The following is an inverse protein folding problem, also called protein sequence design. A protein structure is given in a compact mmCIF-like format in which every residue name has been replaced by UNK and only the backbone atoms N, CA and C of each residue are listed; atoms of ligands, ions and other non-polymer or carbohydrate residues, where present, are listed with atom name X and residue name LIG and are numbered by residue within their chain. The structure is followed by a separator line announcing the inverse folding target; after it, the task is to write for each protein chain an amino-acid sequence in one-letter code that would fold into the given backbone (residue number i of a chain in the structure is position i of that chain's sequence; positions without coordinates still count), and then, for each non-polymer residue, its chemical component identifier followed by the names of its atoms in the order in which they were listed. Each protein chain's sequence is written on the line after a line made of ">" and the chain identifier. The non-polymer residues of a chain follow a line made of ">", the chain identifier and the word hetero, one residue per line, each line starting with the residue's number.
data_IF_231273853209
#
_entry.id   IF_231273853209
#
_cell.length_a   1.000
_cell.length_b   1.000
_cell.length_c   1.000
_cell.angle_alpha   90.00
_cell.angle_beta   90.00
_cell.angle_gamma   90.00
#
_symmetry.space_group_name_H-M   'P 1'
#
loop_
_entity.id
_entity.type
_entity.pdbx_description
1 polymer ?
#
# COMPACT_ATOMS: atom_id res chain seq x y z
N UNK A 1 22.15 -7.02 5.42
CA UNK A 1 21.73 -6.55 3.92
C UNK A 1 20.97 -5.42 3.71
N UNK A 2 21.89 -4.52 2.66
CA UNK A 2 20.90 -3.08 2.32
C UNK A 2 19.28 -3.17 2.09
N UNK A 3 18.84 -2.68 3.05
CA UNK A 3 17.02 -2.15 2.55
C UNK A 3 16.57 -1.97 1.07
N UNK A 4 16.19 -2.29 -0.09
CA UNK A 4 15.69 -1.44 -0.49
C UNK A 4 14.09 -1.23 -0.87
N UNK A 5 14.10 -0.19 -1.51
CA UNK A 5 12.74 0.20 -1.65
C UNK A 5 11.86 -0.53 -2.41
N UNK A 6 10.99 -1.07 -2.55
CA UNK A 6 9.85 -1.32 -2.99
C UNK A 6 9.85 0.35 -4.95
N UNK A 7 9.81 -0.53 -5.82
CA UNK A 7 9.22 0.31 -6.76
C UNK A 7 8.35 0.43 -7.04
N UNK A 8 7.27 1.98 -6.56
CA UNK A 8 5.59 2.09 -7.60
C UNK A 8 5.48 1.13 -7.74
N UNK A 9 5.15 0.68 -8.78
CA UNK A 9 4.38 -0.82 -9.55
C UNK A 9 4.21 -1.74 -8.23
N UNK A 10 5.38 -2.67 -7.76
CA UNK A 10 5.70 -3.25 -7.22
C UNK A 10 4.94 -3.08 -5.56
N UNK A 11 5.32 -1.53 -5.23
CA UNK A 11 4.63 -1.45 -4.19
C UNK A 11 2.87 -1.29 -3.96
N UNK A 12 2.40 -0.81 -4.92
CA UNK A 12 1.02 -1.19 -5.04
C UNK A 12 0.46 -1.72 -5.87
N UNK A 13 0.48 -3.22 -6.38
CA UNK A 13 0.53 -4.20 -6.40
C UNK A 13 0.12 -4.90 -5.10
N UNK A 14 1.11 -4.62 -4.30
CA UNK A 14 1.48 -5.29 -2.94
C UNK A 14 0.10 -4.71 -1.99
N UNK A 15 0.02 -3.37 -2.07
CA UNK A 15 -1.54 -2.86 -1.32
C UNK A 15 -2.55 -3.40 -1.42
N UNK A 16 -2.70 -4.11 -2.86
CA UNK A 16 -3.59 -4.05 -3.33
C UNK A 16 -3.74 -5.69 -3.08
N UNK A 17 -2.62 -6.50 -3.21
CA UNK A 17 -2.76 -8.21 -2.72
C UNK A 17 -2.95 -8.02 -0.96
N UNK A 18 -2.16 -7.13 -0.12
CA UNK A 18 -2.54 -7.52 0.59
C UNK A 18 -3.95 -7.17 1.70
N UNK A 19 -4.31 -6.73 0.70
CA UNK A 19 -6.30 -6.05 0.84
C UNK A 19 -7.20 -7.04 0.09
N UNK A 20 -6.59 -7.92 -0.58
CA UNK A 20 -6.93 -9.04 -1.27
C UNK A 20 -8.28 -8.18 -2.11
N UNK A 21 -7.34 -7.27 -3.20
CA UNK A 21 -8.27 -6.55 -4.26
C UNK A 21 -7.64 -7.04 -5.54
N UNK A 22 -6.40 -7.69 -5.63
CA UNK A 22 -6.03 -7.33 -6.65
C UNK A 22 -6.19 -8.24 -7.48
N UNK A 23 -6.99 -7.72 -8.56
CA UNK A 23 -7.53 -8.61 -10.18
C UNK A 23 -6.08 -8.50 -10.70
N UNK A 24 -6.12 -9.86 -10.97
CA UNK A 24 -5.03 -10.37 -11.92
C UNK A 24 -5.45 -10.88 -12.68
N UNK A 25 -6.25 -10.48 -13.60
CA UNK A 25 -6.99 -10.91 -15.14
C UNK A 25 -5.75 -10.78 -16.47
N UNK A 26 -5.11 -11.20 -16.68
CA UNK A 26 -4.16 -10.71 -17.96
C UNK A 26 -4.93 -10.25 -19.68
N UNK A 27 -4.38 -9.49 -19.83
CA UNK A 27 -4.78 -8.73 -21.02
C UNK A 27 -5.66 -7.80 -20.87
N UNK A 28 -6.64 -7.59 -22.02
CA UNK A 28 -7.41 -6.18 -22.38
C UNK A 28 -6.94 -4.96 -22.33
N UNK A 29 -7.72 -4.10 -22.51
CA UNK A 29 -7.53 -2.27 -22.33
C UNK A 29 -6.44 -2.17 -21.25
N UNK A 30 -5.67 -0.85 -21.64
CA UNK A 30 -4.89 -0.20 -20.56
C UNK A 30 -6.34 0.92 -19.78
N UNK A 31 -5.46 1.15 -18.61
CA UNK A 31 -6.50 1.29 -17.55
C UNK A 31 -5.78 2.95 -17.34
N UNK A 32 -6.65 4.23 -17.54
CA UNK A 32 -6.13 5.34 -17.47
C UNK A 32 -6.67 5.64 -16.17
N UNK A 33 -7.20 4.91 -15.03
CA UNK A 33 -7.75 5.81 -13.58
C UNK A 33 -7.17 4.64 -12.57
N UNK A 34 -5.96 4.68 -12.74
CA UNK A 34 -5.02 3.26 -11.77
C UNK A 34 -5.14 3.36 -10.44
N UNK A 35 -5.48 4.56 -9.87
CA UNK A 35 -5.74 4.71 -8.59
C UNK A 35 -7.50 4.04 -7.95
N UNK A 36 -8.12 4.28 -9.17
CA UNK A 36 -9.25 3.80 -8.61
C UNK A 36 -9.14 2.02 -9.16
N UNK A 37 -9.01 1.74 -9.77
CA UNK A 37 -8.01 0.41 -10.80
C UNK A 37 -7.83 -0.50 -9.20
N UNK A 38 -8.51 -1.98 -9.80
CA UNK A 38 -8.01 -2.70 -9.12
C UNK A 38 -6.74 -3.87 -9.78
N UNK A 39 -6.70 -3.31 -11.24
CA UNK A 39 -5.74 -3.98 -11.86
C UNK A 39 -4.26 -3.76 -11.47
N UNK A 40 -3.24 -4.75 -12.13
CA UNK A 40 -2.15 -4.58 -11.80
C UNK A 40 -1.55 -3.08 -12.29
N UNK A 41 -0.96 -2.92 -12.12
CA UNK A 41 -0.27 -1.35 -12.22
C UNK A 41 0.66 -1.15 -13.51
N UNK A 42 1.01 -2.80 -14.43
CA UNK A 42 1.43 -3.33 -15.32
C UNK A 42 0.33 -2.09 -16.78
N UNK A 43 -1.25 -2.23 -16.36
CA UNK A 43 -1.89 -1.90 -17.08
C UNK A 43 -1.99 -0.36 -17.30
N UNK A 44 -1.14 0.40 -16.45
CA UNK A 44 -1.50 2.01 -16.27
C UNK A 44 -1.65 2.45 -17.53
N UNK A 45 -2.29 3.38 -18.17
CA UNK A 45 -1.92 4.17 -19.26
C UNK A 45 -0.92 5.37 -18.93
N UNK A 46 0.07 5.43 -19.71
CA UNK A 46 1.26 6.26 -19.43
C UNK A 46 1.39 7.14 -20.43
N UNK A 47 1.36 8.46 -20.48
CA UNK A 47 1.41 9.60 -21.28
C UNK A 47 2.76 9.25 -22.08
N UNK A 48 3.30 10.05 -22.80
CA UNK A 48 4.15 10.84 -23.84
C UNK A 48 4.79 12.10 -23.58
N UNK A 49 3.71 12.73 -23.63
CA UNK A 49 3.44 14.20 -23.62
C UNK A 49 3.06 14.79 -22.55
N UNK A 50 4.21 15.00 -21.19
CA UNK A 50 3.71 15.40 -20.12
C UNK A 50 2.08 14.22 -18.87
N UNK A 51 1.96 15.00 -17.86
CA UNK A 51 1.00 14.48 -17.22
C UNK A 51 -0.56 14.79 -17.68
N UNK A 52 -1.53 13.85 -18.54
CA UNK A 52 -2.43 13.82 -18.70
C UNK A 52 -3.29 12.52 -18.43
N UNK A 53 -2.72 11.75 -17.55
CA UNK A 53 -3.28 10.99 -16.73
C UNK A 53 -2.89 10.65 -15.28
N UNK A 54 -4.22 10.90 -14.41
CA UNK A 54 -3.38 10.33 -12.95
C UNK A 54 -2.65 9.32 -12.76
N UNK A 55 -2.62 8.67 -13.67
CA UNK A 55 -1.15 7.42 -13.43
C UNK A 55 0.62 8.18 -13.75
N UNK A 56 0.43 8.97 -14.48
CA UNK A 56 1.27 9.62 -14.96
C UNK A 56 2.20 10.57 -13.57
N UNK A 57 1.14 11.15 -13.06
CA UNK A 57 1.46 12.08 -11.77
C UNK A 57 1.91 10.73 -10.28
N UNK A 58 1.15 10.05 -10.31
CA UNK A 58 0.91 9.27 -9.42
C UNK A 58 2.35 8.64 -9.57
N UNK A 59 2.49 7.78 -10.71
CA UNK A 59 4.23 7.36 -11.00
C UNK A 59 5.21 7.88 -11.05
N UNK A 60 5.33 9.07 -11.32
CA UNK A 60 6.02 10.15 -10.54
C UNK A 60 6.37 10.21 -9.61
N UNK A 61 5.29 10.66 -9.06
CA UNK A 61 5.55 10.51 -7.35
C UNK A 61 6.51 10.01 -6.61
N UNK A 62 6.46 8.69 -7.29
CA UNK A 62 7.17 7.38 -6.77
C UNK A 62 8.28 7.35 -7.23
N UNK A 63 8.88 8.23 -8.64
CA UNK A 63 9.97 8.37 -9.05
C UNK A 63 10.40 6.65 -10.30
N UNK A 64 8.92 6.60 -10.70
CA UNK A 64 9.12 6.08 -12.07
C UNK A 64 9.83 7.24 -13.10
N UNK A 65 10.11 6.52 -14.16
CA UNK A 65 11.27 7.31 -15.44
C UNK A 65 9.63 7.78 -15.85
N UNK A 66 10.06 8.99 -16.67
CA UNK A 66 9.47 9.79 -17.52
C UNK A 66 9.54 9.07 -18.46
N UNK A 67 8.24 8.75 -19.19
CA UNK A 67 7.76 8.19 -20.73
C UNK A 67 8.95 8.71 -21.86
N UNK A 68 9.52 9.79 -22.28
CA UNK A 68 10.50 10.68 -22.74
C UNK A 68 11.79 10.45 -22.76
N UNK A 69 12.56 9.87 -22.05
CA UNK A 69 13.63 9.66 -21.63
C UNK A 69 14.04 8.36 -21.23
N UNK A 70 15.34 8.30 -21.75
CA UNK A 70 16.03 6.81 -21.27
C UNK A 70 16.93 7.31 -19.75
N UNK A 71 16.53 6.20 -19.21
CA UNK A 71 17.04 6.34 -17.75
C UNK A 71 17.89 4.96 -17.41
N UNK A 72 19.30 5.28 -17.29
CA UNK A 72 20.08 4.27 -17.00
C UNK A 72 19.74 3.45 -15.82
N UNK A 73 19.44 4.17 -14.76
CA UNK A 73 19.03 3.74 -13.79
C UNK A 73 17.60 4.14 -12.93
N UNK A 74 16.71 3.67 -12.10
CA UNK A 74 15.46 5.12 -11.47
C UNK A 74 16.12 5.30 -10.48
N UNK A 75 15.89 6.42 -10.53
CA UNK A 75 16.02 7.47 -9.47
C UNK A 75 15.39 7.01 -7.93
N UNK A 76 15.32 6.82 -6.43
CA UNK A 76 15.35 6.75 -5.61
C UNK A 76 15.50 8.10 -4.89
N UNK A 77 14.13 8.52 -4.53
CA UNK A 77 14.25 10.22 -3.60
C UNK A 77 13.06 9.62 -2.79
N UNK A 78 13.18 10.15 -1.41
CA UNK A 78 12.31 10.36 -0.09
C UNK A 78 11.73 11.77 -0.14
N UNK A 79 10.86 12.15 -0.25
CA UNK A 79 9.95 13.36 -0.14
C UNK A 79 8.65 13.54 0.55
N UNK A 80 8.35 14.77 0.65
CA UNK A 80 7.40 15.02 1.96
C UNK A 80 6.12 14.52 1.09
N UNK A 81 5.70 14.37 -0.13
CA UNK A 81 4.44 14.49 -0.75
C UNK A 81 4.34 12.97 -0.74
N UNK A 82 5.26 12.37 -1.12
CA UNK A 82 5.07 10.89 -0.90
C UNK A 82 4.13 10.29 0.39
N UNK A 83 4.89 10.78 1.43
CA UNK A 83 4.17 10.56 2.64
C UNK A 83 2.76 11.06 2.48
N UNK A 84 2.74 12.14 2.42
CA UNK A 84 1.14 13.21 2.12
C UNK A 84 0.26 12.11 1.44
N UNK A 85 0.96 11.30 0.89
CA UNK A 85 0.03 10.75 -0.47
C UNK A 85 -0.63 9.40 0.37
N UNK A 86 0.64 8.58 1.14
CA UNK A 86 0.29 7.56 2.15
C UNK A 86 -0.96 7.72 3.41
N UNK A 87 -0.28 9.01 4.12
CA UNK A 87 -1.56 8.87 4.77
C UNK A 87 -2.45 10.17 4.62
N UNK A 88 -3.16 10.52 3.16
CA UNK A 88 -4.23 11.00 2.97
C UNK A 88 -5.08 10.96 1.88
N UNK A 89 -3.94 10.13 0.64
CA UNK A 89 -4.96 10.08 -0.56
C UNK A 89 -6.16 9.00 -0.28
N UNK A 90 -7.11 9.13 -1.28
CA UNK A 90 -8.58 8.27 -1.28
C UNK A 90 -7.94 6.75 -1.76
N UNK A 91 -6.82 6.93 -2.11
CA UNK A 91 -6.17 5.32 -2.65
C UNK A 91 -6.10 4.22 -1.25
N UNK A 92 -4.80 5.33 -0.79
CA UNK A 92 -4.73 4.34 0.97
C UNK A 92 -5.32 4.22 1.56
N UNK A 93 -6.61 5.50 1.76
CA UNK A 93 -8.10 5.42 2.73
C UNK A 93 -8.58 4.24 2.79
N UNK A 94 -8.76 3.99 1.14
CA UNK A 94 -9.82 2.94 0.79
C UNK A 94 -8.87 1.70 0.62
N UNK A 95 -8.42 1.26 0.74
CA UNK A 95 -6.93 -0.01 1.58
C UNK A 95 -7.34 -0.13 2.64
N UNK A 96 -6.77 0.91 3.34
CA UNK A 96 -6.90 0.70 5.30
C UNK A 96 -8.38 0.51 5.69
N UNK A 97 -9.64 0.99 4.77
CA UNK A 97 -11.02 0.97 5.28
C UNK A 97 -11.09 -0.99 4.93
N UNK A 98 -10.54 -1.23 3.88
CA UNK A 98 -10.97 -2.94 3.09
C UNK A 98 -10.00 -3.70 4.53
N UNK A 99 -9.20 -3.24 4.89
CA UNK A 99 -8.09 -4.21 5.29
C UNK A 99 -9.06 -4.42 7.08
N UNK A 100 -9.17 -3.04 7.70
CA UNK A 100 -10.10 -2.56 8.37
C UNK A 100 -10.86 -3.67 8.84
N UNK A 101 -11.84 -3.74 8.10
CA UNK A 101 -13.25 -4.22 7.97
C UNK A 101 -12.98 -5.57 7.91
N UNK A 102 -11.86 -6.16 7.32
CA UNK A 102 -11.21 -7.70 6.97
C UNK A 102 -11.33 -8.45 8.85
N UNK A 103 -10.11 -7.51 9.03
CA UNK A 103 -9.54 -7.81 10.28
C UNK A 103 -10.63 -7.32 11.70
N UNK A 104 -11.78 -6.54 11.70
CA UNK A 104 -13.00 -6.36 12.57
C UNK A 104 -13.85 -7.23 12.52
N UNK A 105 -13.87 -8.37 11.00
CA UNK A 105 -14.45 -9.38 11.25
C UNK A 105 -14.42 -10.65 11.43
N UNK A 106 -13.44 -10.73 11.39
CA UNK A 106 -12.28 -12.02 12.16
C UNK A 106 -12.86 -12.13 13.91
N UNK A 107 -13.01 -13.87 14.06
CA UNK A 107 -13.84 -14.25 15.37
C UNK A 107 -12.52 -14.00 16.62
N UNK A 108 -11.05 -14.02 15.98
CA UNK A 108 -10.15 -14.56 16.70
C UNK A 108 -9.87 -13.55 17.62
N UNK A 109 -9.65 -14.11 19.06
CA UNK A 109 -9.15 -12.86 19.70
C UNK A 109 -7.87 -11.89 19.73
N UNK A 110 -8.39 -10.59 20.26
CA UNK A 110 -7.39 -9.30 19.42
C UNK A 110 -6.00 -9.00 19.18
N UNK A 111 -5.14 -10.25 20.43
CA UNK A 111 -3.27 -10.60 19.60
C UNK A 111 -3.35 -11.10 18.34
N UNK A 112 -4.37 -12.40 18.52
CA UNK A 112 -3.98 -12.95 17.15
C UNK A 112 -4.71 -12.46 15.85
N UNK A 113 -5.34 -11.57 15.96
CA UNK A 113 -5.87 -10.55 14.55
C UNK A 113 -4.36 -9.39 14.47
N UNK A 114 -3.78 -9.37 15.39
CA UNK A 114 -2.79 -8.21 15.68
C UNK A 114 -1.56 -9.21 15.07
N UNK A 115 -0.95 -10.20 15.46
CA UNK A 115 -0.07 -11.22 14.70
C UNK A 115 -0.44 -11.85 13.24
N UNK A 116 -1.55 -11.85 12.58
CA UNK A 116 -2.21 -11.75 11.89
C UNK A 116 -2.14 -11.21 10.55
N UNK A 117 -2.33 -9.47 11.00
CA UNK A 117 -1.96 -8.74 10.20
C UNK A 117 -0.50 -8.01 9.91
N UNK A 118 0.65 -8.60 10.91
CA UNK A 118 1.68 -8.35 10.64
C UNK A 118 2.49 -9.02 9.31
N UNK A 119 2.18 -10.93 9.93
CA UNK A 119 2.06 -11.76 9.01
C UNK A 119 2.12 -11.41 7.38
N UNK A 120 1.09 -10.86 7.55
CA UNK A 120 -0.02 -10.64 5.93
C UNK A 120 0.86 -9.60 5.16
N UNK A 121 1.03 -8.26 6.30
CA UNK A 121 1.73 -6.89 5.73
C UNK A 121 2.85 -7.52 5.04
N UNK A 122 3.97 -8.29 6.46
CA UNK A 122 5.57 -7.41 6.50
C UNK A 122 6.12 -9.05 6.22
N UNK A 123 5.10 -10.27 6.05
CA UNK A 123 5.96 -11.64 5.97
C UNK A 123 6.49 -11.80 7.08
N UNK A 124 6.28 -11.38 8.34
CA UNK A 124 7.15 -12.03 9.76
C UNK A 124 6.03 -11.87 11.27
N UNK A 125 6.60 -12.84 11.94
CA UNK A 125 5.91 -11.97 12.85
C UNK A 125 6.15 -10.84 13.45
N UNK A 126 4.84 -10.66 14.62
CA UNK A 126 5.23 -9.28 15.29
C UNK A 126 5.47 -9.96 16.65
N UNK A 127 6.63 -8.43 17.34
CA UNK A 127 7.24 -8.36 18.68
C UNK A 127 6.22 -8.47 19.69
N UNK A 128 6.57 -9.39 20.74
CA UNK A 128 5.42 -8.81 22.04
C UNK A 128 5.38 -7.53 22.30
N UNK A 129 5.92 -6.00 22.00
CA UNK A 129 5.58 -5.33 22.00
C UNK A 129 4.59 -4.42 20.89
N UNK A 130 4.97 -5.06 19.89
CA UNK A 130 3.98 -4.82 18.80
C UNK A 130 2.55 -5.07 19.03
N UNK A 131 2.73 -5.89 19.67
CA UNK A 131 1.31 -6.65 20.20
C UNK A 131 0.91 -6.23 21.09
N UNK A 132 1.62 -5.84 22.09
CA UNK A 132 1.15 -4.54 23.58
C UNK A 132 0.58 -3.51 22.89
N UNK A 133 1.58 -2.56 22.48
CA UNK A 133 1.43 -1.40 21.69
C UNK A 133 -0.07 -1.35 20.62
N UNK A 134 -0.19 -2.56 19.93
CA UNK A 134 -1.33 -2.83 19.17
C UNK A 134 -2.96 -3.06 19.88
N UNK A 135 -2.43 -4.06 20.98
CA UNK A 135 -3.89 -4.52 21.69
C UNK A 135 -3.73 -2.78 22.80
N UNK A 136 -3.28 -2.07 23.17
CA UNK A 136 -3.60 -0.67 24.15
C UNK A 136 -4.15 0.05 23.05
N UNK A 137 -3.87 0.24 21.77
CA UNK A 137 -4.37 1.43 20.97
C UNK A 137 -5.83 0.81 20.51
N UNK A 138 -6.09 -0.11 20.30
CA UNK A 138 -6.82 -0.88 19.74
C UNK A 138 -8.30 -0.67 20.94
N UNK A 139 -7.78 -0.89 22.31
CA UNK A 139 -8.83 -1.55 23.38
C UNK A 139 -9.19 -3.09 23.19
N UNK A 140 -10.20 -2.76 24.28
CA UNK A 140 -11.06 -4.46 24.58
C UNK A 140 -11.95 -4.50 23.55
N UNK A 141 -12.67 -3.56 23.07
CA UNK A 141 -13.45 -3.68 21.73
C UNK A 141 -13.29 -2.80 20.61
N UNK A 142 -12.84 -2.86 19.53
CA UNK A 142 -12.19 -2.09 18.91
C UNK A 142 -13.05 -1.91 17.68
N UNK A 143 -13.58 -0.35 17.28
CA UNK A 143 -14.62 -0.17 16.86
C UNK A 143 -14.11 -0.55 14.95
N UNK A 144 -14.96 -0.35 13.90
CA UNK A 144 -14.75 -0.79 12.83
C UNK A 144 -13.95 0.33 11.99
N UNK A 145 -13.53 1.98 12.64
CA UNK A 145 -13.02 2.55 12.67
C UNK A 145 -11.76 2.74 12.87
N UNK A 146 -11.66 2.11 14.27
CA UNK A 146 -10.40 2.05 14.77
C UNK A 146 -9.85 1.20 14.13
N UNK A 147 -10.29 -0.04 13.95
CA UNK A 147 -9.29 -0.92 12.55
C UNK A 147 -8.87 -0.48 11.77
N UNK A 148 -9.73 0.24 10.72
CA UNK A 148 -9.50 0.82 9.50
C UNK A 148 -7.82 1.83 10.08
N UNK A 149 -8.23 2.60 11.15
CA UNK A 149 -7.33 3.54 11.40
C UNK A 149 -6.05 2.94 11.65
N UNK A 150 -6.20 1.84 12.42
CA UNK A 150 -4.59 0.67 12.76
C UNK A 150 -4.51 0.60 11.67
N UNK A 151 -4.94 -0.32 10.63
CA UNK A 151 -4.72 -0.82 8.96
C UNK A 151 -4.14 0.45 8.15
N UNK A 152 -4.61 1.81 8.15
CA UNK A 152 -4.01 2.67 7.47
C UNK A 152 -2.28 2.96 8.37
N UNK A 153 -2.21 3.33 9.48
CA UNK A 153 -1.04 3.36 9.98
C UNK A 153 -0.09 2.39 9.74
N UNK A 154 -0.50 0.92 9.64
CA UNK A 154 0.49 -0.42 9.20
C UNK A 154 0.54 -0.18 7.50
N UNK A 155 -0.41 -0.05 7.21
CA UNK A 155 0.20 0.62 5.56
C UNK A 155 0.84 1.55 4.99
N UNK A 156 1.06 2.35 5.91
CA UNK A 156 1.85 3.45 5.92
C UNK A 156 3.29 3.35 6.29
N UNK A 157 3.67 2.44 7.62
CA UNK A 157 4.96 1.87 7.29
C UNK A 157 6.06 1.79 6.58
N UNK A 158 7.25 2.48 6.86
CA UNK A 158 8.07 2.14 5.83
C UNK A 158 8.65 0.85 5.35
N UNK A 159 8.28 -0.24 6.86
CA UNK A 159 8.32 -1.64 6.78
C UNK A 159 7.74 -2.22 5.24
N UNK A 160 6.62 -1.56 4.67
CA UNK A 160 6.08 -1.74 3.68
C UNK A 160 6.84 -1.94 2.22
N UNK A 161 7.12 -0.80 1.97
CA UNK A 161 7.79 -0.11 1.01
C UNK A 161 9.54 -0.93 0.89
N UNK A 162 9.71 -1.55 1.91
CA UNK A 162 11.11 -1.66 1.95
C UNK A 162 11.67 -3.24 1.66
N UNK A 163 12.35 -3.94 0.84
CA UNK A 163 12.42 -5.50 0.99
C UNK A 163 13.57 -5.85 1.62
N UNK A 164 13.40 -6.52 2.40
CA UNK A 164 15.40 -6.78 3.72
C UNK A 164 15.59 -7.85 2.73
#
# INVERSE_FOLDING_TARGET
>A
MNPRRLEVEAWRDSLLAVTGELDRTVGGNPDKEILRSKRRTLYATISRTGDRFESDAFLRLFDFPAAVSTSASRPTSTVPQQYLFMMNSPFMTERARTLGNSLHALKEPLPDRIKKVYRQLYSRSSDPAEIELGTQWLGNEPTPKAWQQYAQVLLSAHELIQIQ
#
